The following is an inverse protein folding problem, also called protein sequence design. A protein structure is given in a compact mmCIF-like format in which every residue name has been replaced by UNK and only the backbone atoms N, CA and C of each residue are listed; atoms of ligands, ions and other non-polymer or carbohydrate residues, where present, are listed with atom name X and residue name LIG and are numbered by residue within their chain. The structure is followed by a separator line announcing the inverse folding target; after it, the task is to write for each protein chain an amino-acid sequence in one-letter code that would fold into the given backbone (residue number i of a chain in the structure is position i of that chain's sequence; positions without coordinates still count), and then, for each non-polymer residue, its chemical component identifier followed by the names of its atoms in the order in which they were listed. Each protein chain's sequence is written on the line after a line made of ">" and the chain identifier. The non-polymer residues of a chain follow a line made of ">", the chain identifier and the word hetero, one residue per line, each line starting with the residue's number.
data_IF_071423706347
#
_entry.id   IF_071423706347
#
_cell.length_a   1.000
_cell.length_b   1.000
_cell.length_c   1.000
_cell.angle_alpha   90.00
_cell.angle_beta   90.00
_cell.angle_gamma   90.00
#
_symmetry.space_group_name_H-M   'P 1'
#
loop_
_entity.id
_entity.type
_entity.pdbx_description
1 polymer ?
#
# COMPACT_ATOMS: atom_id res chain seq x y z
N UNK A 1 -36.85 15.28 20.26
CA UNK A 1 -35.18 15.92 19.58
C UNK A 1 -34.39 15.95 20.64
N UNK A 2 -34.08 15.56 21.75
CA UNK A 2 -32.99 15.21 22.96
C UNK A 2 -32.57 13.81 22.16
N UNK A 3 -33.10 12.80 21.54
CA UNK A 3 -33.18 11.50 21.23
C UNK A 3 -32.55 11.54 20.40
N UNK A 4 -32.93 12.38 19.07
CA UNK A 4 -32.21 12.88 17.55
C UNK A 4 -31.19 13.27 17.47
N UNK A 5 -30.36 14.42 18.28
CA UNK A 5 -29.72 15.07 18.56
C UNK A 5 -28.60 14.09 19.59
N UNK A 6 -28.84 12.84 20.33
CA UNK A 6 -27.61 11.86 20.56
C UNK A 6 -27.29 10.91 19.33
N UNK A 7 -28.44 10.76 18.47
CA UNK A 7 -28.22 9.56 17.60
C UNK A 7 -27.37 9.91 16.35
N UNK A 8 -27.31 11.85 16.31
CA UNK A 8 -26.48 12.74 15.41
C UNK A 8 -25.24 12.84 15.91
N UNK A 9 -25.52 12.96 17.37
CA UNK A 9 -23.78 12.90 17.86
C UNK A 9 -23.14 11.51 17.77
N UNK A 10 -23.77 10.34 18.00
CA UNK A 10 -23.17 9.03 17.82
C UNK A 10 -22.93 8.45 16.38
N UNK A 11 -23.60 9.10 15.86
CA UNK A 11 -23.34 9.00 14.08
C UNK A 11 -21.58 9.56 13.64
N UNK A 12 -21.76 11.37 13.96
CA UNK A 12 -20.57 12.05 14.00
C UNK A 12 -19.44 11.15 14.67
N UNK A 13 -19.59 11.26 15.64
CA UNK A 13 -18.71 10.12 16.20
C UNK A 13 -17.92 8.31 15.78
N UNK A 14 -19.12 8.14 15.18
CA UNK A 14 -18.49 6.19 14.06
C UNK A 14 -17.91 7.31 13.17
N UNK A 15 -18.81 8.20 12.21
CA UNK A 15 -17.79 8.96 11.21
C UNK A 15 -16.28 9.36 11.21
N UNK A 16 -16.13 10.16 12.46
CA UNK A 16 -14.81 10.84 13.11
C UNK A 16 -13.83 9.24 12.77
N UNK A 17 -14.33 8.37 13.55
CA UNK A 17 -14.14 7.01 13.86
C UNK A 17 -13.12 6.67 12.34
N UNK A 18 -13.98 5.91 11.38
CA UNK A 18 -14.01 5.24 10.04
C UNK A 18 -13.14 6.55 9.43
N UNK A 19 -13.25 7.61 9.17
CA UNK A 19 -12.21 8.82 8.73
C UNK A 19 -10.91 8.36 8.96
N UNK A 20 -10.45 8.21 10.08
CA UNK A 20 -9.32 8.39 10.90
C UNK A 20 -8.76 6.96 10.31
N UNK A 21 -9.53 6.02 10.52
CA UNK A 21 -9.09 4.47 10.12
C UNK A 21 -8.80 4.56 8.62
N UNK A 22 -9.49 4.97 7.47
CA UNK A 22 -9.30 5.18 6.43
C UNK A 22 -8.09 6.24 6.10
N UNK A 23 -8.26 7.51 6.92
CA UNK A 23 -6.45 7.85 6.59
C UNK A 23 -5.44 7.23 7.03
N UNK A 24 -5.25 6.38 7.81
CA UNK A 24 -4.35 5.62 8.24
C UNK A 24 -3.66 4.38 7.40
N UNK A 25 -4.79 3.54 6.60
CA UNK A 25 -4.73 3.15 5.23
C UNK A 25 -3.95 3.72 4.32
N UNK A 26 -4.75 4.94 3.79
CA UNK A 26 -3.96 5.04 2.80
C UNK A 26 -2.41 5.56 2.60
N UNK A 27 -2.15 6.25 4.06
CA UNK A 27 -1.08 6.72 4.65
C UNK A 27 0.20 5.49 4.42
N UNK A 28 -0.53 4.19 4.60
CA UNK A 28 0.12 2.83 4.17
C UNK A 28 0.25 2.43 3.12
N UNK A 29 -0.92 2.33 2.04
CA UNK A 29 -0.67 2.25 0.34
C UNK A 29 -0.23 3.06 0.17
N UNK A 30 0.03 4.29 0.51
CA UNK A 30 1.18 5.56 0.05
C UNK A 30 2.71 4.93 0.55
N UNK A 31 3.14 4.87 1.54
CA UNK A 31 4.09 4.00 1.50
C UNK A 31 4.73 3.06 0.83
N UNK A 32 4.10 1.85 1.02
CA UNK A 32 3.80 0.76 0.17
C UNK A 32 4.20 0.60 -1.16
N UNK A 33 3.58 1.65 -1.56
CA UNK A 33 3.94 2.29 -3.44
C UNK A 33 5.53 2.76 -3.53
N UNK A 34 5.76 3.42 -1.67
CA UNK A 34 6.71 4.46 -2.13
C UNK A 34 8.00 3.08 -2.13
N UNK A 35 8.02 2.35 -1.40
CA UNK A 35 8.88 1.08 -0.56
C UNK A 35 9.03 0.41 -2.01
N UNK A 36 8.18 -0.12 -2.58
CA UNK A 36 8.22 -1.11 -4.15
C UNK A 36 8.98 -0.44 -4.51
N UNK A 37 9.11 0.87 -5.25
CA UNK A 37 9.22 1.67 -6.17
C UNK A 37 10.90 1.81 -6.05
N UNK A 38 11.19 1.84 -4.64
CA UNK A 38 12.82 1.89 -4.20
C UNK A 38 13.19 0.81 -4.34
N UNK A 39 12.57 -0.67 -4.39
CA UNK A 39 12.76 -1.90 -4.53
C UNK A 39 12.78 -2.10 -5.82
N UNK A 40 12.11 -1.64 -6.75
CA UNK A 40 12.19 -2.06 -8.15
C UNK A 40 13.23 -1.17 -8.60
N UNK A 41 13.82 0.25 -8.29
CA UNK A 41 14.90 0.61 -8.64
C UNK A 41 16.51 -0.13 -8.22
N UNK A 42 15.83 -0.59 -7.10
CA UNK A 42 17.87 -0.70 -6.42
C UNK A 42 17.66 -2.45 -7.03
N UNK A 43 16.66 -2.98 -7.50
CA UNK A 43 16.99 -4.36 -7.87
C UNK A 43 17.05 -4.14 -9.47
N UNK A 44 16.89 -3.16 -10.03
CA UNK A 44 17.30 -2.84 -11.55
C UNK A 44 18.61 -2.54 -12.07
N UNK A 45 19.37 -1.75 -10.35
CA UNK A 45 20.65 -1.54 -10.64
C UNK A 45 21.63 -2.53 -10.70
N UNK A 46 21.49 -3.65 -9.15
CA UNK A 46 21.35 -4.89 -9.23
C UNK A 46 21.87 -5.74 -10.21
N UNK A 47 21.08 -5.51 -10.76
CA UNK A 47 20.49 -6.58 -12.16
C UNK A 47 21.47 -6.00 -13.71
N UNK A 48 21.49 -4.44 -13.43
CA UNK A 48 22.83 -3.99 -14.51
C UNK A 48 23.58 -4.25 -14.12
N UNK A 49 24.20 -4.25 -12.96
CA UNK A 49 25.66 -4.30 -11.89
C UNK A 49 25.92 -6.23 -12.77
N UNK A 50 25.06 -6.86 -11.93
CA UNK A 50 25.33 -7.91 -12.30
C UNK A 50 25.21 -8.79 -13.55
N UNK A 51 24.34 -8.39 -14.47
CA UNK A 51 24.75 -8.99 -16.18
C UNK A 51 25.72 -8.16 -16.72
N UNK A 52 26.60 -7.22 -16.44
CA UNK A 52 27.55 -6.96 -17.39
C UNK A 52 28.92 -7.56 -16.68
N UNK A 53 28.85 -7.74 -15.51
CA UNK A 53 30.08 -8.56 -14.43
C UNK A 53 29.86 -10.33 -15.27
N UNK A 54 28.88 -10.74 -15.03
CA UNK A 54 28.27 -12.19 -15.60
C UNK A 54 28.66 -11.77 -17.20
N UNK A 55 28.54 -10.83 -18.04
CA UNK A 55 28.43 -11.34 -19.67
C UNK A 55 30.22 -10.75 -19.55
N UNK A 56 30.93 -10.09 -18.83
CA UNK A 56 32.07 -10.00 -19.13
C UNK A 56 33.00 -11.52 -18.43
N UNK A 57 32.54 -12.08 -17.20
CA UNK A 57 33.40 -13.36 -17.24
C UNK A 57 33.14 -14.63 -18.22
N UNK A 58 31.78 -15.14 -18.46
CA UNK A 58 31.64 -16.03 -19.85
C UNK A 58 32.15 -15.59 -21.12
N UNK A 59 32.09 -14.19 -21.26
CA UNK A 59 33.48 -13.94 -22.21
C UNK A 59 34.70 -14.43 -22.02
N UNK A 60 35.28 -14.06 -21.04
CA UNK A 60 36.66 -13.93 -20.42
C UNK A 60 36.94 -15.85 -20.46
N UNK A 61 35.86 -16.22 -19.61
CA UNK A 61 36.21 -17.97 -20.04
C UNK A 61 35.69 -18.66 -21.31
N UNK A 62 35.34 -18.36 -22.06
CA UNK A 62 35.20 -18.35 -23.47
C UNK A 62 36.73 -18.26 -24.28
N UNK A 63 37.08 -17.21 -24.01
CA UNK A 63 38.56 -17.27 -24.48
C UNK A 63 39.46 -17.97 -23.76
N UNK A 64 39.48 -18.23 -22.33
CA UNK A 64 40.53 -19.20 -21.77
C UNK A 64 39.93 -20.46 -22.26
N UNK A 65 38.68 -20.81 -22.52
CA UNK A 65 38.76 -22.40 -23.03
C UNK A 65 39.47 -22.10 -24.53
N UNK A 66 39.37 -21.49 -25.08
CA UNK A 66 39.87 -21.31 -26.59
C UNK A 66 41.47 -21.49 -26.43
N UNK A 67 41.95 -20.71 -25.76
CA UNK A 67 43.72 -19.81 -25.71
C UNK A 67 44.23 -21.74 -25.14
N UNK A 68 43.27 -22.19 -24.28
CA UNK A 68 44.19 -23.31 -23.28
C UNK A 68 44.18 -24.29 -24.16
N UNK A 69 42.98 -25.07 -25.37
CA UNK A 69 42.84 -25.55 -26.40
C UNK A 69 43.53 -25.45 -27.13
N UNK A 70 44.27 -24.05 -27.71
CA UNK A 70 45.15 -23.84 -28.56
C UNK A 70 46.03 -24.62 -28.25
N UNK A 71 47.03 -23.91 -26.93
CA UNK A 71 48.15 -24.74 -26.41
C UNK A 71 48.14 -26.41 -26.33
N UNK A 72 47.36 -26.60 -25.73
CA UNK A 72 47.17 -28.11 -25.85
C UNK A 72 47.37 -28.94 -27.11
N UNK A 73 46.66 -27.90 -27.82
CA UNK A 73 47.22 -28.65 -29.34
C UNK A 73 48.70 -28.60 -29.59
N UNK A 74 48.77 -27.10 -29.60
CA UNK A 74 51.20 -27.13 -29.56
C UNK A 74 51.47 -27.59 -29.07
N UNK A 75 51.52 -28.04 -27.59
CA UNK A 75 51.98 -29.10 -26.82
C UNK A 75 52.30 -30.27 -27.01
N UNK A 76 50.87 -30.56 -27.41
CA UNK A 76 50.72 -32.20 -28.10
C UNK A 76 51.45 -32.69 -28.93
N UNK A 77 51.51 -31.40 -30.15
CA UNK A 77 52.51 -31.29 -31.36
C UNK A 77 53.46 -31.28 -30.99
N UNK A 78 54.28 -30.73 -30.10
CA UNK A 78 55.93 -30.45 -29.67
C UNK A 78 56.33 -31.65 -29.36
N UNK A 79 55.28 -32.38 -27.84
CA UNK A 79 56.12 -33.36 -27.24
C UNK A 79 56.08 -34.93 -28.18
N UNK A 80 54.94 -35.13 -29.20
CA UNK A 80 54.94 -36.40 -29.90
C UNK A 80 55.99 -35.96 -31.07
N UNK A 81 55.98 -35.03 -31.77
CA UNK A 81 57.58 -34.61 -32.46
C UNK A 81 58.60 -35.32 -31.92
N UNK A 82 58.74 -34.42 -30.46
CA UNK A 82 60.10 -34.78 -29.68
C UNK A 82 60.43 -36.56 -29.42
N UNK A 83 59.43 -37.14 -29.03
CA UNK A 83 58.88 -38.52 -28.56
C UNK A 83 59.86 -38.93 -29.86
N UNK A 84 59.15 -39.15 -31.08
CA UNK A 84 59.88 -39.32 -32.27
C UNK A 84 61.57 -39.42 -32.85
N UNK A 85 61.82 -38.19 -32.68
CA UNK A 85 63.03 -37.89 -32.54
C UNK A 85 64.20 -38.78 -31.44
N UNK A 86 63.71 -39.39 -30.31
CA UNK A 86 64.63 -39.72 -29.02
C UNK A 86 64.45 -41.47 -29.87
N UNK A 87 64.07 -41.74 -30.41
CA UNK A 87 63.66 -43.16 -30.90
C UNK A 87 64.65 -43.05 -32.48
N UNK A 88 65.54 -42.00 -32.58
CA UNK A 88 65.85 -42.11 -33.55
C UNK A 88 67.53 -41.61 -33.02
N UNK A 89 68.38 -42.70 -32.45
CA UNK A 89 69.60 -42.65 -31.42
C UNK A 89 70.58 -41.75 -32.81
N UNK A 90 70.44 -40.39 -32.19
CA UNK A 90 72.26 -39.75 -32.40
C UNK A 90 72.72 -40.11 -31.05
N UNK A 91 73.73 -40.11 -30.83
CA UNK A 91 74.55 -40.91 -29.74
C UNK A 91 74.83 -39.36 -28.53
N UNK A 92 75.25 -38.17 -29.00
CA UNK A 92 75.30 -37.26 -28.43
C UNK A 92 74.10 -36.14 -27.66
N UNK A 93 72.66 -37.34 -27.66
CA UNK A 93 71.50 -36.30 -27.36
C UNK A 93 71.31 -37.01 -26.53
N UNK A 94 71.92 -38.34 -25.92
CA UNK A 94 71.57 -39.47 -24.46
C UNK A 94 71.62 -38.30 -23.75
N UNK A 95 71.76 -37.29 -23.28
CA UNK A 95 72.45 -36.91 -22.14
C UNK A 95 71.29 -35.79 -21.87
N UNK A 96 70.64 -35.53 -22.71
CA UNK A 96 69.59 -34.27 -22.58
C UNK A 96 68.25 -35.37 -22.53
N UNK A 97 68.07 -35.60 -21.34
CA UNK A 97 66.66 -36.06 -21.18
C UNK A 97 66.16 -34.64 -20.21
N UNK A 98 66.00 -33.86 -21.30
CA UNK A 98 65.35 -32.55 -20.68
C UNK A 98 63.87 -33.14 -20.72
N UNK A 99 63.22 -32.40 -19.95
CA UNK A 99 62.22 -32.56 -18.68
C UNK A 99 60.78 -33.29 -19.72
N UNK A 100 60.78 -34.16 -19.82
CA UNK A 100 60.05 -34.89 -21.03
C UNK A 100 59.23 -35.55 -20.03
N UNK A 101 59.63 -36.13 -18.60
CA UNK A 101 58.57 -36.48 -17.48
C UNK A 101 57.55 -35.24 -17.18
N UNK A 102 57.79 -34.87 -17.15
CA UNK A 102 57.09 -33.32 -16.91
C UNK A 102 55.95 -33.13 -18.00
N UNK A 103 55.90 -33.50 -19.30
CA UNK A 103 55.17 -33.21 -20.33
C UNK A 103 53.54 -33.55 -19.88
N UNK A 104 53.02 -34.94 -19.28
CA UNK A 104 52.32 -35.04 -18.71
C UNK A 104 51.56 -34.62 -17.32
N UNK A 105 52.21 -33.49 -16.58
CA UNK A 105 51.63 -32.98 -16.03
C UNK A 105 51.33 -31.65 -16.64
N UNK A 106 51.72 -30.88 -16.98
CA UNK A 106 51.45 -29.86 -18.00
C UNK A 106 50.10 -30.02 -18.60
N UNK A 107 50.39 -31.04 -19.73
CA UNK A 107 49.11 -31.49 -20.49
C UNK A 107 47.74 -31.69 -19.29
N UNK A 108 48.38 -32.51 -18.33
CA UNK A 108 47.00 -32.92 -17.52
C UNK A 108 46.55 -31.46 -16.49
N UNK A 109 47.40 -30.35 -16.04
CA UNK A 109 47.15 -29.20 -15.70
C UNK A 109 46.25 -28.66 -16.47
N UNK A 110 46.84 -28.15 -17.86
CA UNK A 110 45.93 -27.27 -19.22
C UNK A 110 44.72 -27.97 -19.29
N UNK A 111 44.14 -29.55 -19.50
CA UNK A 111 43.20 -30.24 -19.71
C UNK A 111 42.45 -29.69 -18.19
N UNK A 112 42.66 -29.43 -16.91
CA UNK A 112 42.06 -29.34 -15.58
C UNK A 112 41.41 -27.68 -15.65
N UNK A 113 42.42 -26.71 -15.99
CA UNK A 113 41.93 -25.99 -16.45
C UNK A 113 40.87 -25.33 -17.34
N UNK A 114 41.07 -26.19 -18.80
CA UNK A 114 40.01 -25.92 -19.49
C UNK A 114 39.05 -26.28 -19.42
N UNK A 115 38.89 -27.53 -18.19
CA UNK A 115 37.52 -27.85 -17.65
C UNK A 115 36.77 -26.97 -16.56
N UNK A 116 37.97 -26.43 -16.06
CA UNK A 116 37.02 -25.03 -14.96
C UNK A 116 37.22 -24.14 -15.66
N UNK A 117 37.36 -23.52 -16.95
CA UNK A 117 36.88 -22.39 -17.43
C UNK A 117 35.79 -22.70 -18.22
N UNK A 118 35.18 -23.99 -18.66
CA UNK A 118 34.21 -24.82 -19.59
C UNK A 118 33.26 -24.27 -18.12
N UNK A 119 33.75 -25.23 -16.91
CA UNK A 119 32.50 -24.85 -15.65
C UNK A 119 31.81 -23.88 -15.32
N UNK A 120 32.77 -22.84 -15.47
CA UNK A 120 32.95 -21.51 -15.27
C UNK A 120 31.77 -20.91 -15.90
N UNK A 121 32.20 -20.64 -17.15
CA UNK A 121 31.15 -20.52 -18.25
C UNK A 121 29.43 -20.69 -18.12
N UNK A 122 29.75 -22.71 -17.95
CA UNK A 122 28.43 -23.08 -17.80
C UNK A 122 27.24 -22.63 -16.25
N UNK A 123 28.19 -22.47 -15.37
CA UNK A 123 27.39 -22.00 -13.96
C UNK A 123 27.15 -20.58 -14.01
N UNK A 124 28.13 -19.71 -14.69
CA UNK A 124 27.85 -18.20 -14.85
C UNK A 124 26.60 -17.91 -16.00
N UNK A 125 26.73 -18.82 -16.84
CA UNK A 125 25.33 -18.77 -18.19
C UNK A 125 24.18 -19.12 -17.45
N UNK A 126 23.84 -20.40 -16.60
CA UNK A 126 22.89 -20.67 -16.02
C UNK A 126 22.10 -19.68 -14.99
N UNK A 127 23.77 -19.10 -13.92
CA UNK A 127 23.09 -18.17 -12.78
C UNK A 127 22.56 -16.94 -13.54
N UNK A 128 23.00 -16.80 -14.62
CA UNK A 128 22.67 -15.17 -15.19
C UNK A 128 21.16 -15.46 -15.76
N UNK A 129 20.83 -16.47 -16.34
CA UNK A 129 19.47 -16.89 -16.58
C UNK A 129 18.46 -16.48 -15.32
N UNK A 130 18.91 -17.53 -14.47
CA UNK A 130 18.06 -17.23 -12.95
C UNK A 130 17.69 -16.59 -12.69
N UNK A 131 18.79 -15.20 -12.41
CA UNK A 131 18.79 -13.77 -11.86
C UNK A 131 18.26 -12.90 -13.26
N UNK A 132 18.37 -12.99 -14.17
CA UNK A 132 17.17 -12.52 -15.42
C UNK A 132 15.39 -12.98 -15.29
N UNK A 133 15.09 -14.37 -15.06
CA UNK A 133 13.70 -14.65 -14.70
C UNK A 133 13.18 -14.16 -13.06
N UNK A 134 14.24 -14.35 -12.38
CA UNK A 134 13.39 -13.95 -10.67
C UNK A 134 13.60 -12.80 -11.21
N UNK A 135 14.76 -11.47 -11.43
CA UNK A 135 14.41 -9.96 -11.94
C UNK A 135 12.71 -10.16 -12.60
N UNK A 136 12.48 -10.58 -13.70
CA UNK A 136 11.15 -10.22 -14.49
C UNK A 136 10.24 -10.59 -13.74
N UNK A 137 10.28 -11.79 -12.83
CA UNK A 137 8.97 -11.91 -11.68
C UNK A 137 9.14 -11.02 -10.93
N UNK A 138 9.63 -10.75 -10.27
CA UNK A 138 9.88 -9.78 -9.41
C UNK A 138 9.42 -8.26 -9.72
N UNK A 139 10.09 -7.68 -11.00
CA UNK A 139 9.80 -6.43 -11.18
C UNK A 139 7.71 -6.36 -11.98
N UNK A 140 7.60 -7.50 -12.69
CA UNK A 140 5.86 -8.12 -12.45
C UNK A 140 5.03 -7.88 -11.60
N UNK A 141 5.25 -8.61 -10.70
CA UNK A 141 4.68 -8.68 -9.56
C UNK A 141 4.99 -8.15 -8.59
N UNK A 142 5.46 -6.76 -8.52
CA UNK A 142 5.85 -5.36 -8.14
C UNK A 142 5.00 -4.61 -8.90
N UNK A 143 5.20 -4.58 -10.01
CA UNK A 143 4.38 -3.70 -10.37
C UNK A 143 3.00 -3.60 -10.77
N UNK A 144 2.52 -5.17 -10.42
CA UNK A 144 1.05 -5.71 -10.49
C UNK A 144 0.66 -5.01 -8.72
N UNK A 145 1.26 -5.54 -7.81
CA UNK A 145 0.82 -5.08 -6.30
C UNK A 145 0.97 -3.18 -5.87
N UNK A 146 1.85 -2.54 -6.86
CA UNK A 146 2.22 -1.31 -6.38
C UNK A 146 0.65 -0.90 -7.17
N UNK A 147 -0.12 -1.40 -8.47
CA UNK A 147 -1.41 -1.30 -8.52
C UNK A 147 -2.34 -1.39 -8.34
N UNK A 148 -2.09 -2.56 -7.77
CA UNK A 148 -3.24 -3.16 -6.53
C UNK A 148 -3.21 -1.99 -4.89
N UNK A 149 -2.60 -1.62 -4.49
CA UNK A 149 -2.10 -0.58 -3.43
C UNK A 149 -2.47 1.09 -4.31
N UNK A 150 -2.28 1.44 -5.12
CA UNK A 150 -2.85 2.59 -5.87
C UNK A 150 -4.52 2.35 -6.09
N UNK A 151 -4.74 1.30 -6.75
CA UNK A 151 -6.51 1.28 -6.70
C UNK A 151 -7.03 1.27 -5.38
N UNK A 152 -6.87 0.60 -4.47
CA UNK A 152 -6.97 0.42 -3.10
C UNK A 152 -7.47 2.04 -2.26
N UNK A 153 -5.98 2.23 -2.68
CA UNK A 153 -5.53 3.95 -1.86
C UNK A 153 -6.51 5.25 -2.82
N UNK A 154 -6.85 4.96 -4.02
CA UNK A 154 -8.01 5.86 -5.21
C UNK A 154 -9.17 5.76 -3.85
N UNK A 155 -9.65 3.97 -4.11
CA UNK A 155 -10.94 4.50 -3.58
C UNK A 155 -10.81 4.37 -2.07
N UNK A 156 -10.05 4.26 -1.12
CA UNK A 156 -10.37 4.38 -0.17
C UNK A 156 -10.05 6.56 0.07
N UNK A 157 -9.77 6.79 -0.80
CA UNK A 157 -9.76 8.45 -0.49
C UNK A 157 -11.18 8.93 -1.08
N UNK A 158 -11.57 8.13 -2.13
CA UNK A 158 -12.83 8.84 -2.50
C UNK A 158 -14.19 8.44 -1.29
N UNK A 159 -14.14 6.86 -0.70
CA UNK A 159 -14.81 6.91 0.21
C UNK A 159 -14.91 7.66 1.96
N UNK A 160 -13.55 8.38 1.81
CA UNK A 160 -13.70 8.97 2.74
C UNK A 160 -13.86 10.28 2.43
N UNK A 161 -13.26 10.73 1.50
CA UNK A 161 -14.36 12.05 0.85
C UNK A 161 -15.63 11.77 0.57
N UNK A 162 -15.93 11.08 0.74
CA UNK A 162 -17.67 10.80 0.74
C UNK A 162 -18.29 10.81 2.70
N UNK A 163 -17.34 10.25 3.04
CA UNK A 163 -17.46 9.86 4.72
C UNK A 163 -17.57 11.86 5.21
N UNK A 164 -16.35 12.46 4.85
CA UNK A 164 -16.35 13.77 5.70
C UNK A 164 -17.09 14.38 4.60
N UNK A 165 -18.01 14.44 3.80
CA UNK A 165 -19.37 15.05 3.52
C UNK A 165 -20.72 14.91 4.42
N UNK A 166 -21.14 13.46 4.52
CA UNK A 166 -21.65 12.48 5.18
C UNK A 166 -21.57 13.52 6.64
N UNK A 167 -20.41 13.52 7.16
CA UNK A 167 -20.21 14.03 8.64
C UNK A 167 -20.65 15.67 8.82
N UNK A 168 -19.71 16.23 7.65
CA UNK A 168 -20.33 17.66 7.38
C UNK A 168 -22.06 18.31 7.50
N UNK A 169 -22.36 17.34 6.71
CA UNK A 169 -24.55 17.55 6.76
C UNK A 169 -24.74 16.94 8.02
N UNK A 170 -24.59 15.89 9.00
CA UNK A 170 -24.64 15.35 10.24
C UNK A 170 -24.47 16.17 11.17
N UNK A 171 -23.60 17.42 11.26
CA UNK A 171 -23.37 18.26 11.82
C UNK A 171 -23.86 19.41 11.81
N UNK A 172 -24.26 19.88 10.46
CA UNK A 172 -25.68 20.67 10.31
C UNK A 172 -27.21 19.89 10.71
N UNK A 173 -27.08 19.04 10.92
CA UNK A 173 -28.22 18.37 11.19
C UNK A 173 -28.54 18.43 12.71
N UNK A 174 -27.61 18.23 13.21
CA UNK A 174 -27.05 18.18 14.83
C UNK A 174 -27.33 19.89 15.40
N UNK A 175 -26.48 20.82 14.56
CA UNK A 175 -26.56 21.96 15.19
C UNK A 175 -28.33 22.81 14.89
N UNK A 176 -29.02 22.01 13.35
CA UNK A 176 -30.72 22.56 13.27
C UNK A 176 -31.62 21.68 14.80
N UNK A 177 -31.02 20.39 15.06
CA UNK A 177 -31.82 20.23 15.50
C UNK A 177 -31.93 20.81 17.24
N UNK A 178 -30.35 20.74 17.53
CA UNK A 178 -30.24 21.77 18.66
C UNK A 178 -30.89 22.57 19.06
N UNK A 179 -30.92 24.04 17.29
CA UNK A 179 -32.00 24.62 17.87
C UNK A 179 -33.29 24.60 18.09
N UNK A 180 -33.82 23.87 17.28
CA UNK A 180 -34.89 23.85 17.74
C UNK A 180 -35.71 23.07 19.05
N UNK A 181 -34.43 22.07 19.80
CA UNK A 181 -34.41 21.56 21.06
C UNK A 181 -34.25 22.81 21.88
N UNK A 182 -33.57 23.79 21.96
CA UNK A 182 -33.20 24.80 22.74
C UNK A 182 -35.10 26.02 22.58
N UNK A 183 -35.54 25.93 21.42
CA UNK A 183 -36.65 26.61 20.90
C UNK A 183 -37.72 25.98 21.92
N UNK A 184 -37.75 24.52 21.55
CA UNK A 184 -39.02 23.84 22.79
C UNK A 184 -38.90 23.75 24.03
N UNK A 185 -37.73 24.10 24.86
CA UNK A 185 -37.39 23.72 26.31
C UNK A 185 -37.68 25.06 26.76
N UNK A 186 -37.22 26.25 25.76
CA UNK A 186 -37.52 27.88 26.27
C UNK A 186 -39.02 27.42 26.75
N UNK A 187 -39.66 27.64 25.04
CA UNK A 187 -41.51 27.13 25.10
C UNK A 187 -42.31 25.96 26.03
N UNK A 188 -41.32 24.85 26.51
CA UNK A 188 -41.86 24.54 27.51
C UNK A 188 -41.99 25.21 28.78
N UNK A 189 -40.95 26.10 29.00
CA UNK A 189 -40.15 26.61 30.36
C UNK A 189 -41.69 27.84 30.33
N UNK A 190 -42.07 28.30 29.31
CA UNK A 190 -43.46 29.65 29.29
C UNK A 190 -44.48 29.01 29.36
N UNK A 191 -44.87 27.50 29.25
CA UNK A 191 -46.19 26.82 29.60
C UNK A 191 -46.34 26.61 30.62
N UNK A 192 -45.44 25.60 31.47
CA UNK A 192 -44.85 24.83 32.54
C UNK A 192 -45.53 25.29 33.87
N UNK A 193 -45.33 26.57 34.31
CA UNK A 193 -46.30 27.41 35.05
C UNK A 193 -47.89 27.82 35.12
N UNK A 194 -48.58 27.79 33.87
CA UNK A 194 -49.62 27.79 33.49
C UNK A 194 -50.41 26.29 33.67
N UNK A 195 -49.93 25.45 33.51
CA UNK A 195 -49.93 24.42 33.43
C UNK A 195 -50.37 23.44 35.26
N UNK A 196 -48.82 23.81 35.94
CA UNK A 196 -48.62 22.73 37.14
C UNK A 196 -49.47 24.24 38.22
N UNK A 197 -49.19 25.48 37.91
CA UNK A 197 -49.89 26.32 38.96
C UNK A 197 -51.09 26.81 38.48
N UNK A 198 -51.62 26.57 39.35
CA UNK A 198 -53.53 26.23 39.91
C UNK A 198 -53.26 28.48 40.15
N UNK A 199 -53.46 29.02 39.54
CA UNK A 199 -53.49 30.54 39.40
C UNK A 199 -54.55 31.17 39.95
N UNK A 200 -56.06 30.36 40.03
CA UNK A 200 -57.02 30.99 40.59
C UNK A 200 -57.69 29.41 41.59
N UNK A 201 -57.94 29.48 42.55
CA UNK A 201 -59.17 28.72 43.64
C UNK A 201 -60.45 28.80 42.65
N UNK A 202 -60.70 27.34 43.30
CA UNK A 202 -62.06 27.24 42.80
C UNK A 202 -63.04 27.97 43.16
N UNK A 203 -63.04 28.65 44.49
CA UNK A 203 -64.11 29.87 44.64
C UNK A 203 -64.01 30.84 44.11
N UNK A 204 -62.74 31.45 43.84
CA UNK A 204 -62.28 32.65 42.70
C UNK A 204 -63.22 32.37 41.70
N UNK A 205 -62.80 30.79 40.91
CA UNK A 205 -63.79 30.68 39.33
C UNK A 205 -64.72 30.84 39.27
N UNK A 206 -65.65 30.13 40.25
CA UNK A 206 -67.12 30.28 40.71
C UNK A 206 -67.61 31.67 40.69
N UNK A 207 -67.05 32.52 41.48
CA UNK A 207 -67.10 33.95 41.97
C UNK A 207 -67.18 34.91 40.62
N UNK A 208 -66.35 34.85 39.96
CA UNK A 208 -65.89 35.55 38.48
C UNK A 208 -66.57 35.05 37.53
N UNK A 209 -66.85 33.52 37.17
CA UNK A 209 -68.02 33.06 36.55
C UNK A 209 -69.42 33.62 36.64
N UNK A 210 -69.52 33.87 38.30
CA UNK A 210 -71.14 34.41 38.37
C UNK A 210 -71.19 36.02 37.53
N UNK A 211 -70.20 36.42 38.40
CA UNK A 211 -70.03 37.80 37.75
C UNK A 211 -69.96 37.92 36.51
N UNK A 212 -69.17 37.10 35.45
CA UNK A 212 -69.81 37.33 33.90
C UNK A 212 -71.03 37.23 33.84
N UNK A 213 -71.69 35.77 34.71
CA UNK A 213 -73.20 35.47 33.58
C UNK A 213 -74.05 36.68 34.21
N UNK A 214 -73.31 37.39 35.14
CA UNK A 214 -74.86 38.75 35.51
C UNK A 214 -74.53 39.96 35.13
N UNK A 215 -72.78 40.11 34.12
CA UNK A 215 -72.55 41.17 33.40
C UNK A 215 -73.35 40.72 31.55
N UNK A 216 -73.27 39.67 31.39
CA UNK A 216 -74.02 39.24 30.28
C UNK A 216 -75.37 39.28 30.30
N UNK A 217 -76.08 38.80 31.67
CA UNK A 217 -77.44 39.42 31.72
C UNK A 217 -77.93 40.45 31.24
N UNK A 218 -76.75 41.74 32.01
CA UNK A 218 -77.13 43.16 32.19
C UNK A 218 -77.13 43.48 30.26
N UNK A 219 -76.24 43.47 29.98
CA UNK A 219 -75.71 43.12 28.94
C UNK A 219 -76.96 43.00 27.26
N UNK A 220 -77.36 41.76 27.73
CA UNK A 220 -78.58 41.09 27.40
C UNK A 220 -79.82 41.94 27.26
N UNK A 221 -80.04 42.33 28.34
CA UNK A 221 -81.52 43.22 28.94
C UNK A 221 -81.61 45.08 28.61
N UNK A 222 -80.19 45.18 28.38
CA UNK A 222 -79.73 45.76 27.39
C UNK A 222 -79.71 46.22 25.97
N UNK A 223 -79.92 45.28 24.96
CA UNK A 223 -79.83 44.92 24.10
C UNK A 223 -81.42 44.78 23.70
N UNK A 224 -81.67 43.99 24.09
CA UNK A 224 -83.35 43.60 24.46
C UNK A 224 -84.30 44.72 24.06
N UNK A 225 -84.08 45.52 25.11
CA UNK A 225 -84.88 47.13 25.39
C UNK A 225 -83.94 47.91 24.43
N UNK A 226 -83.09 47.25 23.48
CA UNK A 226 -82.47 48.45 22.30
C UNK A 226 -83.44 47.48 21.10
N UNK A 227 -83.37 46.87 20.77
CA UNK A 227 -84.02 45.44 19.96
C UNK A 227 -85.63 45.90 19.25
N UNK A 228 -86.41 46.32 20.94
CA UNK A 228 -87.65 46.39 20.77
C UNK A 228 -88.01 48.11 20.88
N UNK A 229 -87.36 48.75 19.77
CA UNK A 229 -87.65 49.91 19.71
C UNK A 229 -87.64 50.38 18.02
#
# INVERSE_FOLDING_TARGET
>A
KTAQANKLMAEIEALTATIAEQGTEIDMHVKEQADLTQAMAKATEIRTEEKAENTAIVADATAGVAAVQKALVILKEFYSAHASLLQRQVPELAAYKGQLSGSKGIIGMLDVIESDFARLKAETTAAETAAADAYDTFMKDSTQDKLEHHNAEVKLRLDKDENEFQKSQTEKDLAATDAELAQANKYYGYLKPSCTEVHVSWEERVAGRKAEIEALKEAYSILDQKSGQ
#
